data_IF_000250784185
#
_entry.id   IF_000250784185
#
_cell.length_a   1.000
_cell.length_b   1.000
_cell.length_c   1.000
_cell.angle_alpha   90.00
_cell.angle_beta   90.00
_cell.angle_gamma   90.00
#
_symmetry.space_group_name_H-M   'P 1'
#
loop_
_entity.id
_entity.type
_entity.pdbx_description
1 polymer ?
#
# COMPACT_ATOMS: atom_id res chain seq x y z
N UNK A 1 -4.88 34.66 8.91
CA UNK A 1 -3.73 32.95 9.46
C UNK A 1 -3.06 34.10 10.15
N UNK A 2 -2.94 33.47 11.71
CA UNK A 2 -1.84 33.57 12.58
C UNK A 2 -0.55 33.48 12.04
N UNK A 3 0.54 34.09 11.97
CA UNK A 3 2.21 34.51 11.44
C UNK A 3 2.55 33.29 12.27
N UNK A 4 3.33 31.94 11.59
CA UNK A 4 3.73 30.90 12.27
C UNK A 4 5.11 31.33 12.66
N UNK A 5 5.57 30.81 14.02
CA UNK A 5 6.43 31.18 14.66
C UNK A 5 7.33 29.88 14.54
N UNK A 6 8.86 29.97 14.61
CA UNK A 6 9.67 29.45 14.57
C UNK A 6 9.35 28.69 15.75
N UNK A 7 9.80 27.22 16.26
CA UNK A 7 9.54 26.21 17.00
C UNK A 7 7.67 26.08 17.80
N UNK A 8 7.01 26.30 16.96
CA UNK A 8 5.69 26.29 16.80
C UNK A 8 5.40 25.10 16.82
N UNK A 9 4.21 24.05 17.25
CA UNK A 9 3.97 22.70 17.25
C UNK A 9 2.69 22.97 16.01
N UNK A 10 2.88 22.86 14.92
CA UNK A 10 1.97 22.40 13.89
C UNK A 10 0.63 21.83 13.97
N UNK A 11 -0.69 21.87 14.49
CA UNK A 11 -2.02 21.11 14.32
C UNK A 11 -2.05 20.76 13.22
N UNK A 12 -2.01 19.50 13.05
CA UNK A 12 -2.86 18.84 11.84
C UNK A 12 -4.78 18.76 11.62
N UNK A 13 -4.89 18.85 10.22
CA UNK A 13 -6.33 18.86 9.74
C UNK A 13 -6.30 17.92 8.85
N UNK A 14 -8.00 17.63 8.78
CA UNK A 14 -7.54 16.17 7.95
C UNK A 14 -8.93 16.54 7.18
N UNK A 15 -8.69 16.07 6.13
CA UNK A 15 -9.89 16.41 4.55
C UNK A 15 -10.61 15.16 5.09
N UNK A 16 -11.44 14.51 4.94
CA UNK A 16 -12.35 13.30 5.69
C UNK A 16 -12.45 13.07 4.04
N UNK A 17 -12.79 13.40 2.74
CA UNK A 17 -12.74 13.01 1.78
C UNK A 17 -11.73 12.54 1.16
N UNK A 18 -10.74 12.72 1.45
CA UNK A 18 -9.51 11.71 1.15
C UNK A 18 -9.05 10.90 1.80
N UNK A 19 -9.29 11.12 2.92
CA UNK A 19 -9.00 10.11 4.36
C UNK A 19 -10.38 8.78 3.76
N UNK A 20 -11.50 8.86 3.11
CA UNK A 20 -12.34 8.47 2.45
C UNK A 20 -11.53 8.00 0.90
N UNK A 21 -11.14 8.32 0.44
CA UNK A 21 -10.78 8.43 -0.77
C UNK A 21 -9.24 7.38 -0.72
N UNK A 22 -8.62 7.39 0.93
CA UNK A 22 -7.01 6.68 0.80
C UNK A 22 -7.52 4.93 1.16
N UNK A 23 -8.68 5.21 1.96
CA UNK A 23 -9.35 3.83 1.81
C UNK A 23 -10.04 3.00 1.01
N UNK A 24 -10.57 3.57 -0.01
CA UNK A 24 -10.96 2.87 -1.09
C UNK A 24 -10.14 3.06 -2.43
N UNK A 25 -8.56 2.99 -2.41
CA UNK A 25 -7.88 2.94 -2.96
C UNK A 25 -6.68 1.84 -2.43
N UNK A 26 -6.72 1.82 -1.46
CA UNK A 26 -6.10 0.65 -0.86
C UNK A 26 -7.25 -0.61 -0.29
N UNK A 27 -8.29 -0.31 -0.62
CA UNK A 27 -9.42 -1.59 -0.39
C UNK A 27 -9.49 -1.99 -1.88
N UNK A 28 -9.29 -1.34 -3.00
CA UNK A 28 -9.16 -1.64 -4.56
C UNK A 28 -7.73 -2.35 -4.33
N UNK A 29 -6.96 -1.75 -4.27
CA UNK A 29 -5.67 -2.37 -4.25
C UNK A 29 -5.65 -4.06 -3.79
N UNK A 30 -5.88 -4.02 -2.25
CA UNK A 30 -5.96 -5.19 -1.82
C UNK A 30 -6.46 -6.48 -2.25
N UNK A 31 -8.39 -5.78 -2.83
CA UNK A 31 -8.88 -7.22 -3.38
C UNK A 31 -8.45 -7.39 -4.45
N UNK A 32 -7.36 -6.70 -5.35
CA UNK A 32 -7.03 -7.09 -6.86
C UNK A 32 -5.57 -8.24 -6.50
N UNK A 33 -5.21 -7.72 -5.19
CA UNK A 33 -4.02 -8.51 -4.65
C UNK A 33 -4.47 -9.74 -4.44
N UNK A 34 -5.73 -9.90 -3.32
CA UNK A 34 -6.65 -11.50 -3.29
C UNK A 34 -7.07 -12.15 -4.40
N UNK A 35 -7.61 -11.46 -5.37
CA UNK A 35 -8.13 -12.19 -6.20
C UNK A 35 -6.24 -12.83 -6.72
N UNK A 36 -5.61 -11.99 -7.20
CA UNK A 36 -4.25 -12.40 -8.10
C UNK A 36 -3.69 -13.78 -7.38
N UNK A 37 -3.79 -13.47 -5.72
CA UNK A 37 -3.21 -14.28 -4.96
C UNK A 37 -3.79 -15.79 -4.89
N UNK A 38 -4.87 -16.06 -5.16
CA UNK A 38 -5.84 -16.91 -5.44
C UNK A 38 -5.18 -18.20 -6.65
N UNK A 39 -4.73 -17.60 -8.01
CA UNK A 39 -4.09 -17.54 -8.89
C UNK A 39 -2.65 -18.14 -8.43
N UNK A 40 -1.96 -17.51 -7.96
CA UNK A 40 -0.71 -17.47 -7.89
C UNK A 40 0.13 -18.96 -8.44
N UNK A 41 -0.65 -20.11 -8.07
CA UNK A 41 0.29 -21.14 -8.09
C UNK A 41 -0.71 -21.87 -9.63
N UNK A 42 0.07 -22.18 -10.61
CA UNK A 42 -0.62 -22.58 -11.71
C UNK A 42 -1.15 -24.16 -11.60
N UNK A 43 -1.45 -24.28 -12.56
CA UNK A 43 -2.20 -26.29 -12.57
C UNK A 43 -1.11 -26.91 -13.04
N UNK A 44 0.37 -26.83 -13.25
CA UNK A 44 1.27 -27.40 -12.92
C UNK A 44 1.78 -27.51 -11.52
N UNK A 45 1.59 -26.62 -10.80
CA UNK A 45 1.83 -26.70 -9.28
C UNK A 45 3.39 -25.32 -8.92
N UNK A 46 3.76 -24.90 -10.38
CA UNK A 46 4.90 -23.51 -10.65
C UNK A 46 4.11 -22.64 -10.05
N UNK A 47 4.87 -21.68 -9.41
CA UNK A 47 4.44 -20.27 -8.96
C UNK A 47 4.22 -19.26 -10.47
N UNK A 48 2.93 -18.91 -10.64
CA UNK A 48 3.08 -18.13 -11.94
C UNK A 48 4.08 -16.86 -11.41
N UNK A 49 4.91 -16.12 -11.93
CA UNK A 49 5.92 -15.40 -11.59
C UNK A 49 4.87 -13.75 -12.02
N UNK A 50 4.04 -13.91 -13.49
CA UNK A 50 3.50 -12.92 -13.71
C UNK A 50 2.24 -12.24 -13.11
N UNK A 51 1.47 -13.38 -12.48
CA UNK A 51 0.46 -12.99 -11.21
C UNK A 51 1.31 -12.49 -9.83
N UNK A 52 2.00 -13.00 -9.10
CA UNK A 52 2.96 -12.58 -8.16
C UNK A 52 3.18 -10.87 -8.55
N UNK A 53 4.08 -10.67 -9.64
CA UNK A 53 4.02 -9.32 -9.89
C UNK A 53 3.34 -8.81 -9.91
N UNK A 54 1.76 -8.50 -10.77
CA UNK A 54 0.37 -8.02 -10.70
C UNK A 54 -0.10 -7.91 -8.76
N UNK A 55 -0.10 -9.24 -8.17
CA UNK A 55 -0.54 -8.96 -6.77
C UNK A 55 0.51 -7.76 -6.28
N UNK A 56 2.05 -7.98 -6.61
CA UNK A 56 2.86 -6.98 -5.49
C UNK A 56 2.26 -5.87 -6.10
N UNK A 57 2.49 -5.05 -7.24
CA UNK A 57 2.21 -3.95 -7.78
C UNK A 57 0.91 -3.72 -7.23
N UNK A 58 -0.45 -4.22 -7.21
CA UNK A 58 -1.64 -4.07 -6.70
C UNK A 58 -1.12 -3.55 -5.10
N UNK A 59 -0.84 -4.45 -4.84
CA UNK A 59 -0.73 -4.05 -3.20
C UNK A 59 -0.02 -3.13 -2.34
N UNK A 60 1.39 -3.65 -3.28
CA UNK A 60 2.52 -2.60 -2.68
C UNK A 60 2.47 -0.93 -3.46
N UNK A 61 1.94 -1.38 -4.57
CA UNK A 61 2.01 0.39 -5.32
C UNK A 61 0.62 0.77 -5.28
N UNK A 62 -0.36 0.25 -4.90
CA UNK A 62 -1.34 0.27 -5.42
C UNK A 62 -2.03 0.94 -3.55
N UNK A 63 -2.44 -0.27 -3.24
CA UNK A 63 -3.26 -0.59 -1.63
C UNK A 63 -2.35 0.30 -0.59
N UNK A 64 -0.86 0.35 -0.58
CA UNK A 64 -0.04 0.60 0.34
C UNK A 64 0.30 1.96 0.26
N UNK A 65 0.93 2.36 -1.32
CA UNK A 65 2.11 3.74 -2.03
C UNK A 65 0.62 4.35 -2.20
N UNK A 66 0.12 4.11 -2.86
CA UNK A 66 -0.93 5.55 -3.87
C UNK A 66 -2.36 5.79 -2.30
N UNK A 67 -2.36 4.47 -1.25
CA UNK A 67 -2.98 4.87 -0.10
C UNK A 67 -2.26 6.12 0.46
N UNK A 68 -1.31 5.88 0.63
CA UNK A 68 -0.02 6.44 1.81
C UNK A 68 -0.31 8.03 1.26
N UNK A 69 0.20 8.53 -0.16
CA UNK A 69 0.37 9.37 -0.68
C UNK A 69 -0.74 10.51 -0.48
N UNK A 70 -2.34 9.70 -0.98
CA UNK A 70 -3.60 10.45 -0.57
C UNK A 70 -3.63 10.38 0.53
N UNK A 71 -3.66 9.61 1.59
CA UNK A 71 -3.50 10.04 3.05
C UNK A 71 -2.62 11.47 3.25
N UNK A 72 -1.61 11.59 2.78
CA UNK A 72 -0.86 12.53 3.03
C UNK A 72 -1.00 13.48 2.81
N UNK A 73 -2.08 13.84 1.74
CA UNK A 73 -2.85 14.81 1.04
C UNK A 73 -4.03 15.29 1.90
N UNK A 74 -4.44 14.13 2.66
CA UNK A 74 -5.36 14.13 3.34
C UNK A 74 -4.84 15.48 4.77
N UNK A 75 -3.93 14.56 5.15
CA UNK A 75 -2.90 15.62 5.83
C UNK A 75 -2.97 17.45 5.85
N UNK A 76 -3.66 18.09 6.05
CA UNK A 76 -3.16 19.62 5.96
C UNK A 76 -2.70 20.37 7.27
N UNK A 77 -1.44 20.80 6.78
CA UNK A 77 -0.72 21.48 7.71
C UNK A 77 -0.65 23.37 7.02
N UNK A 78 -0.65 23.97 7.96
CA UNK A 78 -0.40 25.89 7.63
C UNK A 78 0.45 25.81 6.69
N UNK A 79 1.49 24.98 5.91
CA UNK A 79 2.41 25.39 5.96
C UNK A 79 2.44 24.72 4.07
N UNK A 80 3.14 25.00 3.41
CA UNK A 80 3.21 24.24 2.15
C UNK A 80 4.14 23.03 2.16
N UNK A 81 3.34 21.69 1.28
CA UNK A 81 4.36 20.43 1.57
C UNK A 81 4.46 19.92 -0.30
N UNK A 82 5.72 19.56 -0.27
CA UNK A 82 6.02 18.94 -1.48
C UNK A 82 6.88 17.60 -1.25
N UNK A 83 7.14 16.78 -2.16
CA UNK A 83 7.72 15.63 -1.88
C UNK A 83 9.12 15.65 -2.80
N UNK A 84 10.15 14.87 -1.94
CA UNK A 84 11.48 14.49 -2.84
C UNK A 84 11.01 13.34 -3.74
N UNK A 85 10.99 13.48 -4.77
CA UNK A 85 10.80 12.69 -5.94
C UNK A 85 11.65 11.42 -6.07
N UNK A 86 13.05 11.04 -5.20
CA UNK A 86 13.55 10.05 -5.77
C UNK A 86 13.75 9.49 -4.78
N UNK A 87 13.53 9.96 -3.23
CA UNK A 87 12.52 9.17 -2.03
C UNK A 87 11.44 8.40 -2.34
N UNK A 88 10.74 9.18 -3.03
CA UNK A 88 9.19 8.63 -3.37
C UNK A 88 9.15 7.84 -3.88
N UNK A 89 10.18 7.42 -5.46
CA UNK A 89 10.46 6.75 -5.94
C UNK A 89 10.74 5.56 -5.55
N UNK A 90 11.88 5.61 -4.53
CA UNK A 90 12.59 4.44 -4.08
C UNK A 90 11.37 3.74 -3.19
N UNK A 91 10.73 4.79 -2.36
CA UNK A 91 9.27 4.31 -1.44
C UNK A 91 8.19 3.12 -2.03
N UNK A 92 8.21 3.56 -3.27
CA UNK A 92 7.39 2.88 -4.00
C UNK A 92 7.77 1.57 -4.37
N UNK A 93 9.37 1.71 -5.11
CA UNK A 93 9.88 0.11 -5.57
C UNK A 93 10.29 -0.76 -4.40
N UNK A 94 10.20 -0.36 -2.94
CA UNK A 94 10.46 -1.25 -1.64
C UNK A 94 8.82 -1.84 -1.45
N UNK A 95 7.84 -0.72 -1.44
CA UNK A 95 6.57 -1.76 -1.25
C UNK A 95 6.33 -2.27 -2.37
N UNK A 96 6.35 -2.15 -3.81
CA UNK A 96 5.97 -3.23 -4.47
C UNK A 96 7.40 -4.43 -4.36
N UNK A 97 8.18 -4.41 -4.43
CA UNK A 97 9.31 -5.66 -3.47
C UNK A 97 9.36 -6.19 -2.71
N UNK A 98 8.58 -5.94 -0.90
CA UNK A 98 8.83 -6.04 -0.26
C UNK A 98 7.00 -7.25 -0.09
N UNK A 99 6.20 -6.26 -0.43
CA UNK A 99 5.44 -6.94 -0.38
C UNK A 99 4.85 -8.21 -1.57
N UNK A 100 5.72 -7.94 -3.20
CA UNK A 100 5.38 -9.54 -3.85
C UNK A 100 6.20 -10.10 -3.14
N UNK A 101 7.35 -10.38 -2.34
CA UNK A 101 8.29 -11.83 -1.66
C UNK A 101 7.60 -11.99 -0.59
N UNK A 102 6.83 -11.08 0.29
CA UNK A 102 5.92 -11.60 1.63
C UNK A 102 4.76 -12.17 0.69
N UNK A 103 4.19 -12.08 -0.43
CA UNK A 103 3.51 -12.41 -0.69
C UNK A 103 3.60 -14.34 -1.30
N UNK A 104 4.70 -14.21 -1.72
CA UNK A 104 5.58 -15.05 -2.44
C UNK A 104 5.78 -16.11 -1.66
N UNK A 105 6.60 -15.56 -0.28
CA UNK A 105 6.78 -16.79 1.20
C UNK A 105 5.52 -17.27 1.40
N UNK A 106 4.46 -16.27 1.25
CA UNK A 106 3.10 -17.06 2.09
C UNK A 106 2.05 -17.97 1.38
N UNK A 107 2.45 -18.04 -0.16
CA UNK A 107 1.33 -18.51 -0.53
C UNK A 107 2.28 -19.45 -1.82
N UNK A 108 3.70 -19.10 -2.10
CA UNK A 108 4.30 -19.26 -3.67
C UNK A 108 4.41 -20.89 -3.59
N UNK A 109 4.09 -21.60 -2.87
CA UNK A 109 4.94 -23.09 -2.93
C UNK A 109 4.45 -24.22 -2.62
N UNK A 110 2.50 -23.79 -3.16
CA UNK A 110 1.34 -24.89 -3.70
C UNK A 110 0.66 -25.36 -1.82
N UNK A 111 1.44 -25.20 -0.54
CA UNK A 111 0.36 -25.12 0.51
C UNK A 111 1.25 -24.64 1.13
N UNK A 112 -0.10 -23.50 1.97
CA UNK A 112 -0.19 -23.04 3.19
C UNK A 112 0.91 -23.53 4.20
N UNK A 113 2.24 -23.13 4.31
CA UNK A 113 2.97 -23.28 5.72
C UNK A 113 3.23 -22.31 6.67
N UNK A 114 2.54 -22.95 7.74
CA UNK A 114 2.75 -21.58 8.89
C UNK A 114 4.25 -20.47 8.81
N UNK A 115 5.22 -21.55 9.22
CA UNK A 115 6.69 -20.80 8.80
C UNK A 115 6.47 -19.76 7.94
N UNK A 116 5.96 -19.68 6.64
CA UNK A 116 5.96 -19.16 5.47
C UNK A 116 5.01 -18.00 5.76
N UNK A 117 3.66 -18.06 6.12
CA UNK A 117 3.05 -16.98 6.89
C UNK A 117 3.39 -15.81 7.32
N UNK A 118 3.87 -16.89 8.69
CA UNK A 118 5.00 -16.11 9.56
C UNK A 118 5.91 -15.28 9.41
N UNK A 119 6.80 -15.41 8.41
CA UNK A 119 7.46 -14.73 7.41
C UNK A 119 7.44 -13.85 6.74
N UNK A 120 5.92 -14.57 6.05
CA UNK A 120 5.63 -13.25 5.04
C UNK A 120 5.08 -12.45 5.72
N UNK A 121 4.43 -12.29 6.79
CA UNK A 121 3.71 -11.74 7.94
C UNK A 121 4.54 -10.33 8.29
N UNK A 122 5.83 -10.88 9.07
CA UNK A 122 6.54 -9.86 9.53
C UNK A 122 7.50 -9.26 8.35
N UNK A 123 7.64 -9.44 6.96
CA UNK A 123 8.31 -8.86 6.17
C UNK A 123 7.04 -8.18 5.45
N UNK A 124 5.93 -8.23 5.34
CA UNK A 124 4.96 -7.09 4.92
C UNK A 124 4.84 -6.14 5.59
N UNK A 125 4.68 -6.71 7.21
CA UNK A 125 4.33 -5.87 8.48
C UNK A 125 5.47 -4.88 7.96
N UNK A 126 6.94 -4.81 8.43
CA UNK A 126 8.42 -4.17 7.90
C UNK A 126 7.88 -3.52 6.86
N UNK A 127 7.58 -4.02 5.27
CA UNK A 127 7.44 -3.60 4.22
C UNK A 127 5.97 -2.33 4.30
N UNK A 128 5.63 -2.35 4.99
CA UNK A 128 4.36 -1.15 5.24
C UNK A 128 5.06 -0.08 6.12
N UNK A 129 5.85 -0.06 7.02
CA UNK A 129 6.77 0.38 7.57
C UNK A 129 7.35 1.22 6.93
N UNK A 130 8.30 0.71 6.58
CA UNK A 130 9.59 0.89 5.49
C UNK A 130 9.06 2.06 4.89
N UNK A 131 8.02 1.50 4.11
CA UNK A 131 7.49 2.36 2.61
C UNK A 131 6.89 3.69 3.69
N UNK A 132 6.22 3.27 4.54
CA UNK A 132 5.41 4.53 5.24
C UNK A 132 6.24 5.95 5.79
N UNK A 133 7.72 5.19 6.97
CA UNK A 133 8.45 5.97 6.78
C UNK A 133 9.47 6.74 6.55
N UNK A 134 9.80 6.06 4.99
CA UNK A 134 10.24 6.50 4.07
C UNK A 134 9.50 7.82 2.59
N UNK A 135 8.03 7.09 2.91
CA UNK A 135 7.10 8.42 2.31
C UNK A 135 7.21 9.90 3.22
N UNK A 136 7.15 9.36 4.48
CA UNK A 136 7.75 10.63 5.33
C UNK A 136 8.54 11.33 5.69
N UNK A 137 9.35 10.72 5.53
CA UNK A 137 10.94 11.47 5.33
C UNK A 137 11.28 11.99 4.05
N UNK A 138 10.41 11.66 2.69
CA UNK A 138 10.24 11.68 1.40
C UNK A 138 9.66 13.65 1.58
N UNK A 139 8.76 14.06 2.22
CA UNK A 139 8.29 15.70 2.38
C UNK A 139 9.31 16.14 3.03
N UNK A 140 8.85 17.25 1.95
CA UNK A 140 9.95 18.57 2.26
C UNK A 140 8.93 19.92 2.54
N UNK A 141 9.01 20.35 3.59
CA UNK A 141 8.37 21.07 4.23
C UNK A 141 8.90 22.26 4.83
N UNK A 142 8.09 23.13 5.69
CA UNK A 142 8.79 24.39 6.62
C UNK A 142 8.81 23.71 8.05
N UNK A 143 8.71 22.60 8.22
CA UNK A 143 8.62 21.62 9.50
C UNK A 143 9.75 20.86 9.99
N UNK A 144 10.13 20.49 11.01
CA UNK A 144 11.06 19.62 11.20
C UNK A 144 9.94 18.49 11.62
N UNK A 145 10.06 17.05 11.43
CA UNK A 145 9.49 15.54 11.96
C UNK A 145 10.25 15.39 12.87
N UNK A 146 9.95 15.28 14.64
CA UNK A 146 10.15 14.63 15.57
C UNK A 146 9.19 13.41 15.91
N UNK A 147 9.70 12.34 16.11
CA UNK A 147 8.92 11.17 16.75
C UNK A 147 8.39 10.77 17.67
N UNK A 148 7.47 10.53 18.54
CA UNK A 148 6.87 9.65 19.54
C UNK A 148 7.10 8.21 19.35
N UNK A 149 8.76 7.40 19.93
CA UNK A 149 9.22 6.29 19.40
C UNK A 149 8.29 5.06 19.78
N UNK A 150 7.63 5.63 20.79
CA UNK A 150 6.40 4.38 21.87
C UNK A 150 5.23 4.74 20.30
N UNK A 151 4.77 5.62 19.91
CA UNK A 151 3.64 5.19 19.06
C UNK A 151 4.09 5.18 17.52
N UNK A 152 5.79 4.95 16.99
CA UNK A 152 6.06 4.02 16.09
C UNK A 152 6.25 2.96 16.36
N UNK A 153 6.97 2.23 17.38
CA UNK A 153 6.85 1.24 17.84
C UNK A 153 5.20 0.67 18.10
N UNK A 154 4.29 1.20 18.58
CA UNK A 154 2.58 0.92 18.25
C UNK A 154 2.17 0.83 16.84
N UNK A 155 2.43 2.08 15.60
CA UNK A 155 2.27 1.26 14.22
C UNK A 155 3.25 0.73 14.06
N UNK A 156 4.06 -0.08 14.21
CA UNK A 156 4.91 -0.92 13.95
C UNK A 156 4.38 -2.45 14.54
N UNK A 157 3.73 -2.97 15.36
CA UNK A 157 2.87 -3.63 16.09
C UNK A 157 1.82 -3.60 15.15
N UNK A 158 0.99 -2.68 15.01
CA UNK A 158 -0.29 -2.79 14.16
C UNK A 158 -0.13 -2.89 12.85
N UNK A 159 1.12 -2.57 12.27
CA UNK A 159 1.43 -3.29 10.99
C UNK A 159 1.66 -4.63 10.61
N UNK A 160 2.52 -5.46 11.37
CA UNK A 160 2.93 -6.84 11.67
C UNK A 160 1.57 -7.77 11.79
N UNK A 161 0.95 -7.07 12.71
CA UNK A 161 -0.59 -7.87 12.86
C UNK A 161 -1.79 -7.96 11.74
N UNK A 162 -1.59 -6.96 11.52
CA UNK A 162 -2.54 -6.64 10.36
C UNK A 162 -2.27 -7.30 8.94
N UNK A 163 -0.86 -7.40 9.00
CA UNK A 163 -0.24 -7.88 7.89
C UNK A 163 -0.37 -9.95 7.58
N UNK A 164 -0.36 -10.01 9.23
CA UNK A 164 -0.18 -11.48 9.49
C UNK A 164 -2.26 -11.87 9.17
N UNK A 165 -3.40 -10.81 9.58
CA UNK A 165 -4.63 -11.62 9.40
C UNK A 165 -4.68 -11.41 7.79
N UNK A 166 -4.42 -10.22 6.88
CA UNK A 166 -4.31 -10.08 5.91
C UNK A 166 -3.80 -11.38 5.11
N UNK A 167 -2.78 -11.99 5.21
CA UNK A 167 -2.18 -12.88 4.49
C UNK A 167 -2.73 -14.14 5.21
N UNK A 168 -3.04 -14.57 6.29
CA UNK A 168 -3.92 -15.95 6.43
C UNK A 168 -5.57 -15.70 5.61
N UNK A 169 -6.74 -14.53 6.05
CA UNK A 169 -7.46 -14.63 5.19
C UNK A 169 -7.00 -14.75 3.23
N UNK A 170 -6.24 -13.94 3.26
CA UNK A 170 -5.86 -14.46 1.79
C UNK A 170 -5.97 -15.72 1.38
N UNK A 171 -5.18 -17.02 2.01
CA UNK A 171 -5.04 -17.90 1.51
C UNK A 171 -6.08 -18.75 2.15
N UNK A 172 -6.73 -18.29 3.09
CA UNK A 172 -7.53 -19.12 3.47
C UNK A 172 -9.28 -19.27 3.39
N UNK A 173 -9.41 -17.99 2.40
CA UNK A 173 -10.67 -17.73 1.94
C UNK A 173 -10.78 -17.67 0.43
N UNK A 174 -11.75 -18.83 0.20
CA UNK A 174 -12.36 -19.60 -1.33
C UNK A 174 -13.29 -18.36 -2.17
N UNK A 175 -14.22 -18.02 -1.62
CA UNK A 175 -15.35 -16.89 -1.70
C UNK A 175 -15.01 -15.91 -2.34
N UNK A 176 -16.18 -15.19 -3.07
CA UNK A 176 -15.50 -14.10 -3.66
C UNK A 176 -15.91 -12.81 -2.61
N UNK A 177 -16.77 -12.77 -2.01
CA UNK A 177 -17.84 -12.49 -1.05
C UNK A 177 -16.27 -12.49 0.16
N UNK A 178 -15.54 -13.43 0.90
CA UNK A 178 -14.77 -13.32 1.90
C UNK A 178 -13.60 -12.84 1.74
N UNK A 179 -13.37 -12.81 0.38
CA UNK A 179 -12.18 -11.63 -0.20
C UNK A 179 -12.59 -10.23 -0.40
N UNK A 180 -13.60 -9.56 -0.75
CA UNK A 180 -14.28 -8.12 -0.20
C UNK A 180 -13.71 -8.14 1.37
N UNK A 181 -14.74 -9.24 1.72
CA UNK A 181 -14.48 -8.69 3.71
C UNK A 181 -13.23 -8.49 3.70
N UNK A 182 -12.38 -9.32 3.55
CA UNK A 182 -10.54 -9.33 3.67
C UNK A 182 -10.28 -8.25 2.72
N UNK A 183 -10.47 -7.77 2.06
CA UNK A 183 -9.86 -6.66 1.36
C UNK A 183 -10.49 -5.32 2.05
N UNK A 184 -11.74 -5.30 2.53
CA UNK A 184 -12.17 -4.25 3.81
C UNK A 184 -11.13 -3.82 4.94
N UNK A 185 -10.90 -5.28 5.85
CA UNK A 185 -9.95 -5.62 6.43
C UNK A 185 -8.39 -5.17 6.53
N UNK A 186 -8.38 -5.17 5.04
CA UNK A 186 -6.71 -5.21 4.71
C UNK A 186 -6.71 -3.21 4.70
N UNK A 187 -8.22 -2.68 3.93
CA UNK A 187 -7.93 -1.31 3.74
C UNK A 187 -8.22 -0.44 5.21
N UNK A 188 -8.68 -0.57 6.33
CA UNK A 188 -9.06 -0.40 7.13
C UNK A 188 -7.47 -0.86 8.06
N UNK A 189 -6.81 -1.82 7.75
CA UNK A 189 -5.62 -2.13 8.69
C UNK A 189 -4.21 -1.32 8.17
N UNK A 190 -4.10 -0.76 6.64
CA UNK A 190 -2.94 -0.34 5.80
C UNK A 190 -3.39 1.43 7.02
N UNK A 191 -4.80 1.97 6.61
CA UNK A 191 -5.04 3.26 7.09
C UNK A 191 -4.74 3.04 8.56
N UNK A 192 -5.48 2.58 9.20
CA UNK A 192 -4.80 2.56 10.67
C UNK A 192 -3.31 2.75 11.08
N UNK A 193 -2.58 1.96 10.43
CA UNK A 193 -1.11 2.01 10.22
C UNK A 193 -0.66 3.47 9.98
N UNK A 194 -0.67 3.98 9.12
CA UNK A 194 -0.74 5.30 8.41
C UNK A 194 -0.92 6.09 9.07
N UNK A 195 -2.30 6.13 9.74
CA UNK A 195 -2.68 7.36 10.56
C UNK A 195 -2.49 7.54 12.13
N UNK A 196 -2.17 6.58 12.80
CA UNK A 196 -1.19 6.10 13.84
C UNK A 196 0.11 6.73 13.58
N UNK A 197 0.77 5.79 12.61
CA UNK A 197 2.21 6.43 11.89
C UNK A 197 2.17 8.00 12.02
N UNK A 198 1.33 8.35 11.36
CA UNK A 198 1.59 10.41 11.47
C UNK A 198 0.93 11.16 12.58
N UNK A 199 0.37 10.31 13.45
CA UNK A 199 0.14 10.88 14.81
C UNK A 199 1.43 10.74 15.91
N UNK A 200 2.47 9.82 15.21
CA UNK A 200 3.53 9.85 16.20
C UNK A 200 4.32 10.78 16.27
N UNK A 201 4.19 11.88 14.64
CA UNK A 201 4.82 12.81 14.15
C UNK A 201 4.92 14.49 14.48
N UNK A 202 5.59 14.85 15.56
CA UNK A 202 5.16 16.06 15.64
C UNK A 202 5.83 16.88 14.84
N UNK A 203 4.82 17.86 14.29
CA UNK A 203 5.29 19.01 13.09
C UNK A 203 5.67 19.85 14.00
N UNK A 204 7.25 20.56 14.21
CA UNK A 204 7.24 21.81 14.38
C UNK A 204 8.38 22.74 13.33
N UNK A 205 6.99 23.98 13.42
CA UNK A 205 7.50 24.88 12.44
C UNK A 205 8.95 25.09 12.28
N UNK A 206 10.16 25.27 11.26
CA UNK A 206 11.44 25.96 11.18
C UNK A 206 11.06 26.83 10.17
N UNK A 207 12.44 27.99 10.29
CA UNK A 207 12.36 29.67 9.44
C UNK A 207 12.71 29.08 7.57
N UNK A 208 12.79 28.21 7.29
CA UNK A 208 12.68 27.83 5.81
C UNK A 208 12.82 26.40 5.37
N UNK A 209 11.94 25.75 4.48
CA UNK A 209 12.03 24.93 4.35
C UNK A 209 13.36 23.90 3.56
N UNK A 210 14.52 22.73 3.51
CA UNK A 210 15.02 22.08 2.64
C UNK A 210 14.95 23.11 1.35
N UNK A 211 16.04 23.32 0.59
CA UNK A 211 15.98 23.26 -0.87
C UNK A 211 16.10 21.72 -1.86
N UNK A 212 14.89 21.71 -2.61
CA UNK A 212 15.00 20.50 -2.65
C UNK A 212 14.39 20.97 -4.49
N UNK A 213 15.79 20.41 -5.19
CA UNK A 213 16.03 20.74 -6.63
C UNK A 213 14.40 19.88 -7.27
N UNK A 214 14.52 18.72 -6.61
CA UNK A 214 13.42 17.69 -7.69
C UNK A 214 12.47 17.70 -6.75
N UNK A 215 11.34 18.55 -6.50
CA UNK A 215 10.40 18.32 -5.81
C UNK A 215 8.95 18.65 -6.45
N UNK A 216 7.78 17.54 -5.86
CA UNK A 216 6.27 17.52 -6.22
C UNK A 216 5.26 18.12 -5.74
N UNK A 217 4.55 19.50 -5.90
CA UNK A 217 4.12 19.77 -4.73
C UNK A 217 2.68 19.48 -4.60
N UNK A 218 1.69 19.30 -3.80
CA UNK A 218 0.54 19.50 -3.52
C UNK A 218 -0.54 18.57 -4.64
N UNK A 219 -1.17 19.22 -5.10
CA UNK A 219 -1.94 18.53 -6.50
C UNK A 219 -2.04 17.85 -7.65
N UNK A 220 -0.41 17.98 -7.62
CA UNK A 220 0.07 17.21 -8.79
C UNK A 220 0.04 16.12 -8.31
N UNK A 221 0.81 15.92 -7.04
CA UNK A 221 1.19 14.39 -6.99
C UNK A 221 0.16 13.91 -6.27
N UNK A 222 -1.13 14.31 -5.80
CA UNK A 222 -2.51 13.77 -5.68
C UNK A 222 -2.98 13.30 -7.30
N UNK A 223 -3.10 14.25 -8.03
CA UNK A 223 -3.56 13.55 -9.68
C UNK A 223 -2.97 13.14 -10.05
N UNK A 224 -1.79 12.98 -10.14
CA UNK A 224 -0.36 11.57 -10.34
C UNK A 224 -0.39 10.03 -9.67
N UNK A 225 -0.30 10.31 -8.14
CA UNK A 225 -0.94 9.11 -7.62
C UNK A 225 -2.40 8.33 -7.97
N UNK A 226 -3.24 9.41 -8.08
CA UNK A 226 -4.89 8.76 -7.89
C UNK A 226 -4.82 8.31 -10.06
N UNK A 227 -3.99 9.12 -10.50
CA UNK A 227 -4.44 8.65 -12.64
C UNK A 227 -3.71 7.42 -12.19
N UNK A 228 -2.45 7.47 -11.86
CA UNK A 228 -1.55 6.00 -11.81
C UNK A 228 -2.29 5.18 -11.43
N UNK A 229 -2.64 4.75 -10.39
CA UNK A 229 -3.39 3.66 -9.42
C UNK A 229 -4.52 3.26 -9.95
N UNK A 230 -5.83 4.36 -10.87
CA UNK A 230 -6.26 3.90 -11.25
C UNK A 230 -6.20 3.28 -12.95
N UNK A 231 -5.35 4.05 -13.58
CA UNK A 231 -4.25 3.34 -14.92
C UNK A 231 -4.20 1.72 -14.24
N UNK A 232 -3.39 1.66 -13.64
CA UNK A 232 -3.07 0.19 -13.24
C UNK A 232 -3.42 -0.82 -12.42
N UNK A 233 -4.90 -0.23 -12.05
CA UNK A 233 -5.82 -1.13 -11.94
C UNK A 233 -6.70 -1.65 -12.46
N UNK A 234 -7.26 -1.00 -13.63
CA UNK A 234 -8.09 -1.11 -14.69
C UNK A 234 -7.08 -1.96 -16.10
N UNK A 235 -6.14 -1.98 -15.87
CA UNK A 235 -5.00 -2.72 -16.46
C UNK A 235 -4.46 -4.16 -15.94
N UNK A 236 -4.42 -3.93 -14.67
CA UNK A 236 -4.83 -5.49 -13.85
C UNK A 236 -5.95 -6.51 -14.34
N UNK A 237 -6.41 -5.12 -13.85
CA UNK A 237 -8.09 -6.35 -13.97
C UNK A 237 -8.46 -6.36 -15.93
N UNK A 238 -8.02 -5.71 -16.87
CA UNK A 238 -7.72 -6.26 -18.21
C UNK A 238 -7.03 -7.71 -18.47
N UNK A 239 -6.20 -7.97 -17.99
CA UNK A 239 -5.17 -8.72 -17.87
C UNK A 239 -5.45 -9.92 -17.35
N UNK A 240 -6.41 -9.80 -15.87
CA UNK A 240 -6.63 -10.92 -15.37
C UNK A 240 -8.05 -11.37 -16.23
N UNK A 241 -8.89 -10.71 -16.62
CA UNK A 241 -10.17 -11.25 -17.89
C UNK A 241 -9.89 -11.46 -18.91
N UNK A 242 -8.72 -10.93 -19.42
CA UNK A 242 -8.41 -11.22 -20.69
C UNK A 242 -7.96 -12.34 -20.82
N UNK A 243 -6.95 -12.64 -20.36
CA UNK A 243 -6.67 -14.30 -20.22
C UNK A 243 -7.66 -15.61 -19.38
N UNK A 244 -8.87 -14.96 -18.95
CA UNK A 244 -10.10 -15.84 -19.09
C UNK A 244 -10.71 -16.01 -19.96
N UNK A 245 -10.55 -15.23 -21.37
CA UNK A 245 -11.31 -15.44 -22.42
C UNK A 245 -10.79 -15.79 -23.67
N UNK A 246 -8.93 -15.86 -23.30
CA UNK A 246 -8.16 -16.75 -24.28
C UNK A 246 -8.50 -18.51 -23.67
N UNK A 247 -8.71 -18.65 -22.65
CA UNK A 247 -9.14 -20.42 -22.05
C UNK A 247 -9.57 -20.77 -23.57
N UNK A 248 -9.08 -21.80 -24.38
CA UNK A 248 -9.84 -22.48 -25.57
C UNK A 248 -10.72 -22.99 -25.49
N UNK A 249 -12.12 -22.84 -25.85
CA UNK A 249 -13.32 -23.63 -25.86
C UNK A 249 -12.49 -24.96 -26.33
N UNK A 250 -11.21 -25.53 -26.22
CA UNK A 250 -10.39 -26.87 -26.73
C UNK A 250 -10.85 -28.14 -26.05
N UNK A 251 -10.94 -27.90 -24.76
CA UNK A 251 -10.92 -28.77 -23.58
C UNK A 251 -12.49 -29.62 -23.42
N UNK A 252 -13.67 -28.80 -24.39
CA UNK A 252 -14.48 -29.38 -24.05
C UNK A 252 -15.38 -30.64 -25.38
N UNK A 253 -14.46 -30.80 -26.28
CA UNK A 253 -14.47 -31.54 -27.72
C UNK A 253 -13.53 -33.32 -27.40
N UNK A 254 -12.82 -33.57 -26.44
CA UNK A 254 -12.19 -34.59 -26.10
C UNK A 254 -13.29 -35.19 -25.17
N UNK A 255 -14.38 -35.27 -24.70
CA UNK A 255 -15.00 -36.03 -23.49
C UNK A 255 -16.26 -36.50 -24.44
N UNK A 256 -15.90 -35.86 -25.58
CA UNK A 256 -17.61 -36.76 -26.25
C UNK A 256 -17.09 -37.92 -27.59
N UNK A 257 -15.79 -38.71 -27.91
CA UNK A 257 -16.07 -39.35 -28.98
C UNK A 257 -15.07 -40.62 -27.91
#
# INVERSE_FOLDING_TARGET
MTPLVVGQLLSPEYSLGLVALSFLISFAGSLVALICAGRMVGADGKPNLAVVACAAVALGGIGIWSMHFIGMLAYRLPVGISYNVPLTVVSLVAAILISGIALYLAGGRSKFSKPGWLAGSLLAGVGVCVMHYMGMFAMNMRASMDFDLNIVGLSVAIAITAAGAALWLAFNLRRLSHKVAAAAVMGVAVCTMHYVGMSAANMICIAAAPADALAIGGNYMGLSVFGTAGAVLIFIYWVITGTSLDAPAAARRVRTS
#
